data_IF_491270928739
#
_entry.id   IF_491270928739
#
_cell.length_a   1.000
_cell.length_b   1.000
_cell.length_c   1.000
_cell.angle_alpha   90.00
_cell.angle_beta   90.00
_cell.angle_gamma   90.00
#
_symmetry.space_group_name_H-M   'P 1'
#
loop_
_entity.id
_entity.type
_entity.pdbx_description
1 polymer ?
#
# COMPACT_ATOMS: atom_id res chain seq x y z
N UNK A 1 12.15 13.57 -16.91
CA UNK A 1 11.49 13.97 -17.51
C UNK A 1 10.26 15.54 -17.21
N UNK A 2 10.33 16.56 -18.11
CA UNK A 2 10.26 17.88 -17.68
C UNK A 2 8.91 18.06 -16.10
N UNK A 3 7.90 17.15 -16.32
CA UNK A 3 6.67 16.72 -15.51
C UNK A 3 6.99 16.06 -14.27
N UNK A 4 8.04 15.39 -13.90
CA UNK A 4 8.62 15.09 -12.78
C UNK A 4 8.01 15.74 -11.53
N UNK A 5 8.50 16.61 -11.04
CA UNK A 5 8.33 17.19 -10.25
C UNK A 5 6.79 17.90 -9.86
N UNK A 6 5.83 18.24 -10.81
CA UNK A 6 4.71 18.36 -10.96
C UNK A 6 4.29 17.48 -10.72
N UNK A 7 3.83 15.87 -11.28
CA UNK A 7 3.09 14.97 -10.97
C UNK A 7 3.52 14.50 -9.46
N UNK A 8 4.83 14.41 -8.70
CA UNK A 8 5.05 14.26 -7.68
C UNK A 8 3.71 14.82 -6.52
N UNK A 9 3.60 16.54 -6.65
CA UNK A 9 3.00 17.21 -6.06
C UNK A 9 1.54 16.73 -5.80
N UNK A 10 1.00 16.87 -7.59
CA UNK A 10 -0.50 16.32 -7.69
C UNK A 10 -0.58 14.92 -7.23
N UNK A 11 -0.14 14.05 -7.50
CA UNK A 11 0.00 12.57 -7.04
C UNK A 11 -0.24 12.93 -5.17
N UNK A 12 0.44 13.63 -4.34
CA UNK A 12 0.37 14.02 -3.20
C UNK A 12 -0.62 14.60 -2.87
N UNK A 13 -1.22 15.32 -3.58
CA UNK A 13 -2.82 15.87 -3.81
C UNK A 13 -3.58 14.90 -3.59
N UNK A 14 -3.38 13.89 -4.28
CA UNK A 14 -4.94 13.27 -4.57
C UNK A 14 -4.66 11.91 -3.36
N UNK A 15 -3.73 11.72 -2.93
CA UNK A 15 -3.76 10.55 -1.96
C UNK A 15 -4.13 11.27 -0.66
N UNK A 16 -4.08 12.60 -0.66
CA UNK A 16 -4.59 13.29 0.55
C UNK A 16 -6.26 13.62 0.21
N UNK A 17 -6.23 14.82 -0.07
CA UNK A 17 -7.66 14.79 -1.01
C UNK A 17 -8.67 13.99 -1.47
N UNK A 18 -7.94 13.41 -1.97
CA UNK A 18 -8.83 12.24 -2.49
C UNK A 18 -9.42 10.96 -1.95
N UNK A 19 -8.08 10.52 -0.68
CA UNK A 19 -8.65 9.56 0.32
C UNK A 19 -9.52 10.31 1.18
N UNK A 20 -9.38 11.48 1.65
CA UNK A 20 -10.48 12.58 2.75
C UNK A 20 -11.49 12.01 1.80
N UNK A 21 -11.89 12.35 0.97
CA UNK A 21 -13.29 12.41 -0.13
C UNK A 21 -13.85 11.00 -0.55
N UNK A 22 -13.07 9.70 -0.41
CA UNK A 22 -13.53 8.71 -0.10
C UNK A 22 -13.84 8.11 0.63
N UNK A 23 -13.33 8.32 2.14
CA UNK A 23 -13.52 8.15 3.11
C UNK A 23 -14.96 8.69 3.61
N UNK A 24 -15.17 10.16 2.97
CA UNK A 24 -16.58 10.79 3.47
C UNK A 24 -17.42 10.09 2.72
N UNK A 25 -17.60 9.77 1.59
CA UNK A 25 -18.25 8.93 0.70
C UNK A 25 -18.69 7.42 0.99
N UNK A 26 -17.97 6.89 0.91
CA UNK A 26 -17.68 5.66 1.98
C UNK A 26 -18.36 5.51 3.38
N UNK A 27 -18.07 6.55 4.03
CA UNK A 27 -18.96 6.60 5.19
C UNK A 27 -20.65 6.91 5.22
N UNK A 28 -20.41 8.00 4.18
CA UNK A 28 -22.04 8.19 3.92
C UNK A 28 -23.07 7.06 3.29
N UNK A 29 -22.30 6.41 2.64
CA UNK A 29 -22.56 5.10 1.60
C UNK A 29 -23.03 4.03 2.68
N UNK A 30 -22.78 4.25 4.37
CA UNK A 30 -22.57 3.17 4.86
C UNK A 30 -21.88 1.62 5.05
N UNK A 31 -20.83 2.31 3.86
CA UNK A 31 -19.73 1.02 3.62
C UNK A 31 -19.10 0.41 4.88
N UNK A 32 -19.14 -0.52 5.25
CA UNK A 32 -17.92 -1.13 6.48
C UNK A 32 -17.03 -1.26 6.19
N UNK A 33 -16.22 -1.40 5.23
CA UNK A 33 -14.64 -1.76 5.01
C UNK A 33 -14.40 -0.72 3.97
N UNK A 34 -12.93 -0.17 4.02
CA UNK A 34 -11.92 0.80 2.71
C UNK A 34 -10.63 -0.07 2.72
N UNK A 35 -10.56 -0.63 1.38
CA UNK A 35 -9.55 -0.93 1.57
C UNK A 35 -8.56 -0.04 0.49
N UNK A 36 -7.21 0.34 0.88
CA UNK A 36 -6.23 1.20 0.00
C UNK A 36 -5.11 0.65 -0.46
N UNK A 37 -4.77 1.06 -1.43
CA UNK A 37 -3.74 0.96 -2.03
C UNK A 37 -2.74 1.88 -1.42
N UNK A 38 -1.55 1.24 -0.80
CA UNK A 38 -0.12 1.81 -0.70
C UNK A 38 1.12 1.28 -1.04
N UNK A 39 2.33 1.86 -0.61
CA UNK A 39 3.68 1.53 -1.18
C UNK A 39 4.49 0.45 0.42
N UNK A 40 5.54 0.02 -0.32
CA UNK A 40 6.55 -0.53 0.60
C UNK A 40 7.44 -0.13 0.99
N UNK A 41 7.84 0.80 -0.08
CA UNK A 41 9.77 1.01 0.25
C UNK A 41 9.43 2.76 0.73
N UNK A 42 8.88 2.79 1.88
CA UNK A 42 8.67 4.56 2.60
C UNK A 42 8.85 4.22 3.48
N UNK A 43 9.90 3.02 4.31
CA UNK A 43 10.01 3.04 5.74
C UNK A 43 11.03 4.13 6.00
N UNK A 44 10.95 4.36 7.30
CA UNK A 44 12.23 5.05 7.65
C UNK A 44 13.65 4.44 8.08
N UNK A 45 14.48 4.60 8.39
CA UNK A 45 15.75 4.05 8.02
C UNK A 45 15.95 3.08 9.50
N UNK A 46 16.28 2.13 9.40
CA UNK A 46 16.24 0.95 10.60
C UNK A 46 16.86 -0.38 10.19
N UNK A 47 16.59 -1.44 11.13
CA UNK A 47 17.01 -2.56 10.83
C UNK A 47 15.94 -3.25 10.04
N UNK A 48 16.71 -4.22 9.07
CA UNK A 48 15.73 -4.71 8.13
C UNK A 48 15.52 -6.69 8.56
N UNK A 49 14.25 -7.17 8.12
CA UNK A 49 13.06 -6.89 7.28
C UNK A 49 12.68 -5.85 8.07
N UNK A 50 11.58 -4.83 7.49
CA UNK A 50 10.57 -3.53 8.52
C UNK A 50 9.17 -4.36 8.69
N UNK A 51 8.67 -4.20 10.14
CA UNK A 51 7.37 -4.94 9.90
C UNK A 51 6.63 -4.09 9.72
N UNK A 52 5.39 -4.01 9.75
CA UNK A 52 4.00 -2.67 9.73
C UNK A 52 4.27 -1.95 10.74
N UNK A 53 4.04 -1.91 11.90
CA UNK A 53 4.44 -1.24 13.09
C UNK A 53 5.55 -0.66 12.92
N UNK A 54 6.82 -0.44 11.98
CA UNK A 54 7.76 0.24 12.30
C UNK A 54 7.47 1.52 11.51
N UNK A 55 8.01 2.87 11.88
CA UNK A 55 7.57 4.06 11.39
C UNK A 55 8.39 4.26 9.38
N UNK A 56 6.79 4.98 9.24
CA UNK A 56 7.18 5.60 7.92
C UNK A 56 7.84 6.73 7.68
N UNK A 57 8.92 6.82 6.71
CA UNK A 57 10.05 8.17 6.83
C UNK A 57 9.24 9.59 6.52
N UNK A 58 9.09 9.95 7.70
CA UNK A 58 8.43 11.04 8.15
C UNK A 58 9.55 12.49 7.92
N UNK A 59 10.56 12.09 8.13
CA UNK A 59 11.68 13.06 7.89
C UNK A 59 12.25 13.19 6.48
N UNK A 60 11.62 12.57 5.50
CA UNK A 60 11.90 12.67 3.76
C UNK A 60 11.97 13.94 3.01
N UNK A 61 12.81 14.35 2.62
CA UNK A 61 13.33 15.97 2.34
C UNK A 61 13.01 15.55 0.09
N UNK A 62 12.46 16.71 -0.07
CA UNK A 62 12.32 16.65 -1.38
C UNK A 62 11.14 16.31 -2.08
N UNK A 63 11.72 15.62 -3.28
CA UNK A 63 10.11 14.68 -3.90
C UNK A 63 9.74 13.62 -3.38
N UNK A 64 10.97 13.24 -2.15
CA UNK A 64 10.82 11.93 -1.57
C UNK A 64 9.96 12.26 -0.57
N UNK A 65 10.26 13.33 -0.03
CA UNK A 65 9.51 14.09 1.03
C UNK A 65 7.88 14.44 1.21
N UNK A 66 7.37 14.54 0.01
CA UNK A 66 6.49 15.00 -0.78
C UNK A 66 5.41 13.04 -1.04
N UNK A 67 5.96 12.48 -1.44
CA UNK A 67 5.85 11.35 -1.84
C UNK A 67 5.34 10.42 -0.09
N UNK A 68 6.14 10.33 0.94
CA UNK A 68 5.96 9.98 1.75
C UNK A 68 4.76 10.72 2.52
N UNK A 69 5.05 11.73 2.74
CA UNK A 69 3.63 12.54 3.36
C UNK A 69 2.26 12.09 2.64
N UNK A 70 2.40 12.31 1.10
CA UNK A 70 1.26 11.45 0.83
C UNK A 70 0.41 10.19 1.00
N UNK A 71 1.68 9.14 1.37
CA UNK A 71 1.19 7.83 1.67
C UNK A 71 1.31 7.74 3.15
N UNK A 72 1.70 8.53 4.37
CA UNK A 72 1.40 8.48 5.15
C UNK A 72 0.11 9.35 5.92
N UNK A 73 -0.30 10.31 4.71
CA UNK A 73 -1.84 11.09 5.02
C UNK A 73 -2.67 10.21 4.51
N UNK A 74 -3.01 9.06 3.22
CA UNK A 74 -3.43 8.11 2.99
C UNK A 74 -3.64 7.03 3.87
N UNK A 75 -2.80 6.56 4.41
CA UNK A 75 -2.79 5.79 5.19
C UNK A 75 -3.73 5.79 6.63
N UNK A 76 -2.92 7.55 7.31
CA UNK A 76 -4.07 7.68 8.58
C UNK A 76 -5.34 7.52 8.19
N UNK A 77 -5.93 8.54 7.32
CA UNK A 77 -7.34 8.38 6.91
C UNK A 77 -7.70 7.33 7.04
N UNK A 78 -7.42 6.17 6.11
CA UNK A 78 -8.03 4.82 5.81
C UNK A 78 -7.87 4.13 7.66
N UNK A 79 -6.97 4.69 7.86
CA UNK A 79 -6.66 3.62 9.24
C UNK A 79 -7.65 4.29 10.12
N UNK A 80 -7.63 5.13 10.31
CA UNK A 80 -8.49 6.05 11.66
C UNK A 80 -10.29 6.09 11.04
N UNK A 81 -10.52 6.04 9.89
CA UNK A 81 -11.91 6.00 9.04
C UNK A 81 -13.35 5.21 10.21
N UNK A 82 -14.12 5.83 10.44
CA UNK A 82 -15.07 5.46 11.36
C UNK A 82 -15.98 3.63 10.40
N UNK A 83 -15.60 3.46 10.38
CA UNK A 83 -15.25 1.79 9.41
C UNK A 83 -13.90 0.61 9.48
N UNK A 84 -14.06 -0.53 9.20
CA UNK A 84 -12.65 -1.20 8.90
C UNK A 84 -11.95 -0.93 7.97
N UNK A 85 -10.17 -0.51 8.57
CA UNK A 85 -9.96 0.50 7.39
C UNK A 85 -8.24 -0.31 7.06
N UNK A 86 -8.37 -1.08 6.02
CA UNK A 86 -7.41 -2.24 5.51
C UNK A 86 -6.62 -1.34 4.44
N UNK A 87 -5.05 -0.84 4.74
CA UNK A 87 -4.02 -0.67 3.97
C UNK A 87 -3.24 -1.56 3.48
N UNK A 88 -3.03 -1.79 2.12
CA UNK A 88 -2.24 -2.88 1.39
C UNK A 88 -0.70 -2.17 0.59
N UNK A 89 0.03 -1.96 1.80
CA UNK A 89 1.40 -1.77 1.44
C UNK A 89 2.01 -2.74 0.50
N UNK A 90 1.70 -2.57 -0.83
CA UNK A 90 2.42 -3.42 -1.92
C UNK A 90 4.15 -3.08 -2.37
N UNK A 91 4.63 -4.03 -2.38
CA UNK A 91 5.61 -4.21 -3.52
C UNK A 91 5.75 -3.36 -4.76
N UNK A 92 6.74 -3.13 -5.83
CA UNK A 92 6.54 -3.09 -7.08
C UNK A 92 5.81 -3.59 -7.78
N UNK A 93 4.64 -3.54 -8.28
CA UNK A 93 4.13 -4.27 -9.40
C UNK A 93 4.47 -4.50 -10.27
N UNK A 94 4.37 -5.37 -11.03
CA UNK A 94 4.99 -6.08 -12.18
C UNK A 94 4.24 -7.35 -12.46
N UNK A 95 4.32 -7.55 -13.95
CA UNK A 95 3.27 -8.12 -14.47
C UNK A 95 2.03 -7.66 -15.68
N UNK A 96 1.58 -8.38 -16.40
CA UNK A 96 0.32 -7.89 -17.55
C UNK A 96 -0.40 -7.43 -16.88
N UNK A 97 -0.38 -5.74 -17.65
CA UNK A 97 -1.45 -4.49 -17.60
C UNK A 97 -0.89 -3.47 -16.17
N UNK A 98 0.69 -3.91 -15.99
CA UNK A 98 0.94 -2.78 -15.30
C UNK A 98 2.21 -1.33 -15.45
N UNK A 99 1.99 -2.15 -17.02
CA UNK A 99 3.71 -1.54 -17.28
C UNK A 99 5.10 -1.64 -17.37
N UNK A 100 4.96 -2.46 -16.42
CA UNK A 100 6.34 -2.88 -15.88
C UNK A 100 6.51 -4.78 -16.02
N UNK A 101 6.96 -5.32 -16.81
CA UNK A 101 7.28 -6.75 -17.27
C UNK A 101 8.21 -7.49 -16.35
N UNK A 102 9.10 -6.92 -15.48
CA UNK A 102 10.38 -7.31 -14.53
C UNK A 102 10.02 -6.70 -13.47
N UNK A 103 10.25 -7.54 -12.28
CA UNK A 103 10.39 -7.53 -10.68
C UNK A 103 11.38 -6.46 -10.75
N UNK A 104 10.80 -5.71 -9.87
CA UNK A 104 11.76 -4.51 -8.90
C UNK A 104 11.66 -4.39 -7.63
N UNK A 105 12.86 -5.01 -6.68
CA UNK A 105 12.68 -5.14 -5.24
C UNK A 105 12.35 -3.77 -4.63
N UNK A 106 11.57 -4.14 -3.31
CA UNK A 106 10.48 -5.46 -2.78
C UNK A 106 9.81 -5.57 -4.36
N UNK A 107 9.40 -6.69 -4.79
CA UNK A 107 8.42 -7.02 -6.14
C UNK A 107 7.26 -7.52 -5.70
N UNK A 108 6.20 -7.40 -6.82
CA UNK A 108 4.95 -7.89 -5.73
C UNK A 108 4.13 -8.52 -8.13
N UNK A 109 3.90 -9.39 -7.83
CA UNK A 109 3.23 -9.69 -8.82
C UNK A 109 1.83 -9.04 -9.34
N UNK A 110 0.94 -8.94 -10.00
CA UNK A 110 -0.27 -7.83 -10.24
C UNK A 110 -1.16 -8.84 -9.78
N UNK A 111 -0.70 -10.48 -10.42
CA UNK A 111 -1.79 -11.55 -9.89
C UNK A 111 -1.94 -11.52 -7.85
N UNK A 112 -0.83 -11.78 -7.45
CA UNK A 112 -1.01 -11.70 -5.87
C UNK A 112 -1.08 -10.32 -5.27
N UNK A 113 -1.14 -9.22 -6.14
CA UNK A 113 -1.54 -8.48 -5.11
C UNK A 113 -3.01 -8.02 -5.14
N UNK A 114 -3.23 -8.26 -6.12
CA UNK A 114 -5.05 -8.66 -6.52
C UNK A 114 -6.15 -9.69 -5.51
N UNK A 115 -4.60 -11.15 -5.58
CA UNK A 115 -5.20 -12.04 -4.30
C UNK A 115 -5.15 -10.78 -3.37
N UNK A 116 -3.78 -10.57 -2.64
CA UNK A 116 -4.34 -9.62 -1.54
C UNK A 116 -5.45 -8.58 -1.01
N UNK A 117 -6.07 -7.96 -2.07
CA UNK A 117 -7.14 -7.34 -2.30
C UNK A 117 -8.60 -8.21 -1.76
N UNK A 118 -8.66 -9.42 -2.62
CA UNK A 118 -9.46 -10.25 -2.49
C UNK A 118 -9.97 -10.61 -0.72
N UNK A 119 -8.27 -11.30 -0.25
CA UNK A 119 -8.41 -11.73 0.73
C UNK A 119 -8.53 -10.45 2.00
N UNK A 120 -8.42 -9.65 1.39
CA UNK A 120 -8.80 -8.26 2.34
C UNK A 120 -10.55 -8.06 2.35
N UNK A 121 -11.12 -8.54 1.31
CA UNK A 121 -12.68 -8.04 1.60
C UNK A 121 -13.39 -9.20 2.44
N UNK A 122 -12.29 -10.32 1.94
CA UNK A 122 -12.99 -12.04 2.96
C UNK A 122 -12.94 -11.92 4.28
N UNK A 123 -11.75 -11.57 4.44
CA UNK A 123 -11.07 -11.91 6.13
C UNK A 123 -10.27 -10.64 6.51
N UNK A 124 -10.05 -10.06 6.04
CA UNK A 124 -8.84 -8.32 6.59
C UNK A 124 -9.54 -7.89 7.51
N UNK A 125 -8.68 -7.36 8.58
CA UNK A 125 -9.25 -6.84 10.21
C UNK A 125 -8.25 -5.31 10.20
N UNK A 126 -8.63 -4.84 10.63
CA UNK A 126 -8.23 -3.55 10.42
C UNK A 126 -6.62 -3.47 10.51
N UNK A 127 -5.95 -2.51 9.86
CA UNK A 127 -4.35 -2.51 9.65
C UNK A 127 -4.01 -2.27 8.50
N UNK A 128 -2.58 -2.24 8.49
CA UNK A 128 -1.89 -2.07 7.14
C UNK A 128 -1.20 -3.67 6.84
N UNK A 129 -0.65 -3.99 5.67
CA UNK A 129 -0.49 -5.33 5.31
C UNK A 129 0.75 -5.53 4.53
N UNK A 130 1.90 -5.58 4.89
CA UNK A 130 3.05 -5.31 3.62
C UNK A 130 2.88 -6.96 2.69
N UNK A 131 2.95 -6.85 1.60
CA UNK A 131 2.27 -7.55 0.38
C UNK A 131 3.83 -7.31 -0.54
N UNK A 132 4.57 -8.03 -0.55
CA UNK A 132 5.57 -8.65 -1.73
C UNK A 132 6.06 -9.92 -1.38
N UNK A 133 6.83 -10.13 -2.22
CA UNK A 133 7.19 -11.42 -2.81
C UNK A 133 8.95 -11.20 -1.45
N UNK A 134 8.91 -12.47 -1.18
CA UNK A 134 10.63 -12.86 -0.20
C UNK A 134 11.45 -12.13 -0.60
N UNK A 135 11.89 -10.80 0.08
CA UNK A 135 12.96 -9.89 0.00
C UNK A 135 13.72 -9.59 1.27
N UNK A 136 14.63 -9.09 1.40
CA UNK A 136 15.51 -8.59 2.66
C UNK A 136 14.81 -7.12 3.32
N UNK A 137 14.01 -6.53 2.43
CA UNK A 137 13.41 -5.44 3.02
C UNK A 137 12.26 -5.08 4.12
N UNK A 138 11.05 -5.61 4.06
CA UNK A 138 9.68 -6.20 4.61
C UNK A 138 9.88 -7.50 4.87
N UNK A 139 9.03 -7.93 5.79
CA UNK A 139 8.28 -8.95 5.98
C UNK A 139 7.11 -9.01 5.76
N UNK A 140 6.28 -9.96 5.65
CA UNK A 140 5.17 -10.30 4.95
C UNK A 140 4.47 -11.39 5.84
N UNK A 141 4.71 -11.80 7.11
CA UNK A 141 4.63 -12.62 7.74
C UNK A 141 2.90 -12.64 8.39
N UNK A 142 2.51 -11.13 8.87
CA UNK A 142 1.32 -10.50 8.70
C UNK A 142 0.40 -11.21 7.83
N UNK A 143 0.73 -10.78 6.67
CA UNK A 143 -0.78 -10.77 5.21
C UNK A 143 -0.50 -12.36 5.22
N UNK A 144 0.59 -13.27 5.71
CA UNK A 144 0.54 -14.75 5.61
C UNK A 144 -0.20 -15.32 6.50
N UNK A 145 -0.27 -14.43 8.07
CA UNK A 145 -0.56 -15.42 9.10
C UNK A 145 -2.19 -14.77 9.11
N UNK A 146 -2.78 -13.66 9.25
CA UNK A 146 -3.75 -12.95 9.34
C UNK A 146 -4.99 -13.28 7.98
N UNK A 147 -4.26 -13.38 6.46
CA UNK A 147 -4.72 -13.48 5.49
C UNK A 147 -4.69 -14.68 4.88
N UNK A 148 -3.88 -15.70 4.75
CA UNK A 148 -3.67 -16.51 4.50
C UNK A 148 -3.02 -16.52 2.63
N UNK A 149 -2.12 -15.03 2.80
CA UNK A 149 -2.22 -14.07 1.54
C UNK A 149 -1.05 -15.36 0.98
N UNK A 150 -0.30 -15.65 0.02
CA UNK A 150 0.62 -16.18 -0.69
C UNK A 150 1.43 -14.97 -1.81
N UNK A 151 2.75 -15.16 -1.99
CA UNK A 151 3.27 -14.10 -3.27
C UNK A 151 3.56 -15.09 -4.07
N UNK A 152 3.48 -16.29 -4.36
CA UNK A 152 3.34 -17.17 -6.04
C UNK A 152 2.19 -17.34 -6.17
N UNK A 153 0.69 -16.59 -5.70
CA UNK A 153 -0.32 -16.76 -6.73
C UNK A 153 -0.45 -16.44 -7.60
N UNK A 154 -0.25 -16.75 -8.79
CA UNK A 154 -1.14 -16.59 -10.34
C UNK A 154 -2.29 -16.90 -10.71
N UNK A 155 -2.94 -16.25 -11.42
CA UNK A 155 -4.49 -16.57 -11.98
C UNK A 155 -4.37 -17.48 -12.75
N UNK A 156 -4.71 -18.52 -12.96
CA UNK A 156 -4.89 -19.53 -14.35
C UNK A 156 -5.41 -18.88 -15.65
N UNK A 157 -4.38 -19.11 -16.53
CA UNK A 157 -4.79 -18.42 -18.10
C UNK A 157 -5.79 -19.37 -18.57
#
# INVERSE_FOLDING_TARGET
>A
PALMGEAIIANARVRDEGTRNLVDAAQSAGARRLIAQSIAWVYASGPEPHAETDPLDSGAEGGRGISVGGVIALERRVLEAPMTGIVLRYGHLYGPGTGAETAADPAVHVDAAAYAALLSIERGSQGAFNVAEPNGHITTDKAVHELGWRADFRLAV
#
